data_IF_846553267895
#
_entry.id   IF_846553267895
#
_cell.length_a   1.000
_cell.length_b   1.000
_cell.length_c   1.000
_cell.angle_alpha   90.00
_cell.angle_beta   90.00
_cell.angle_gamma   90.00
#
_symmetry.space_group_name_H-M   'P 1'
#
loop_
_entity.id
_entity.type
_entity.pdbx_description
1 polymer ?
#
# COMPACT_ATOMS: atom_id res chain seq x y z
N UNK A 1 21.00 -0.60 9.67
CA UNK A 1 20.07 -0.83 9.77
C UNK A 1 19.26 -1.43 9.43
N UNK A 2 17.68 -1.78 9.73
CA UNK A 2 17.32 -3.29 9.17
C UNK A 2 16.01 -2.49 8.38
N UNK A 3 15.73 -2.93 7.28
CA UNK A 3 14.87 -2.18 6.35
C UNK A 3 13.80 -2.60 6.86
N UNK A 4 12.96 -1.29 6.20
CA UNK A 4 11.78 -0.71 6.87
C UNK A 4 10.13 -0.63 5.85
N UNK A 5 9.71 -1.92 5.40
CA UNK A 5 8.87 -1.96 4.08
C UNK A 5 7.38 -1.12 4.96
N UNK A 6 7.46 -0.95 6.15
CA UNK A 6 6.17 -0.29 6.59
C UNK A 6 5.07 -1.52 6.53
N UNK A 7 3.68 -1.23 6.70
CA UNK A 7 2.83 -1.96 7.09
C UNK A 7 1.43 -1.56 5.98
N UNK A 8 1.02 -2.36 5.10
CA UNK A 8 0.09 -1.86 3.75
C UNK A 8 -1.55 -1.34 4.27
N UNK A 9 -1.26 -1.73 5.70
CA UNK A 9 -2.15 -1.37 6.92
C UNK A 9 -2.13 -0.14 7.64
N UNK A 10 -2.02 1.13 7.50
CA UNK A 10 -1.52 2.05 8.53
C UNK A 10 -2.47 2.37 9.71
N UNK A 11 -1.19 2.41 11.19
CA UNK A 11 -1.99 2.52 11.77
C UNK A 11 -2.91 3.81 12.07
N UNK A 12 -2.32 4.88 11.26
CA UNK A 12 -3.70 5.93 10.91
C UNK A 12 -4.73 5.82 11.03
N UNK A 13 -5.07 4.88 9.80
CA UNK A 13 -6.29 4.36 9.43
C UNK A 13 -7.58 3.89 10.55
N UNK A 14 -5.82 2.80 11.61
CA UNK A 14 -6.72 2.03 12.30
C UNK A 14 -7.34 3.30 13.37
N UNK A 15 -6.47 4.08 13.55
CA UNK A 15 -6.62 4.69 15.50
C UNK A 15 -8.00 5.98 15.21
N UNK A 16 -8.02 6.29 13.22
CA UNK A 16 -9.40 7.09 12.94
C UNK A 16 -10.47 6.57 12.84
N UNK A 17 -10.24 5.08 12.29
CA UNK A 17 -11.70 4.41 12.67
C UNK A 17 -11.95 3.84 14.13
N UNK A 18 -11.02 4.10 15.05
CA UNK A 18 -11.51 3.57 16.65
C UNK A 18 -11.88 4.93 17.08
N UNK A 19 -11.07 6.25 17.17
CA UNK A 19 -11.78 7.40 17.09
C UNK A 19 -13.28 7.51 16.97
N UNK A 20 -13.63 7.41 15.75
CA UNK A 20 -15.26 7.28 14.91
C UNK A 20 -15.73 6.51 15.73
N UNK A 21 -15.55 5.08 16.21
CA UNK A 21 -16.41 4.01 16.55
C UNK A 21 -16.88 4.85 18.23
N UNK A 22 -15.64 5.30 19.27
CA UNK A 22 -15.56 6.31 20.24
C UNK A 22 -16.54 7.36 20.25
N UNK A 23 -16.66 8.26 19.10
CA UNK A 23 -17.35 9.22 18.36
C UNK A 23 -19.18 9.12 18.38
N UNK A 24 -19.35 7.66 17.76
CA UNK A 24 -20.63 7.91 17.73
C UNK A 24 -21.08 7.09 19.04
N UNK A 25 -20.41 6.05 19.33
CA UNK A 25 -20.48 5.18 20.32
C UNK A 25 -21.03 6.61 21.83
N UNK A 26 -20.36 7.20 21.87
CA UNK A 26 -20.80 8.30 23.00
C UNK A 26 -22.07 8.91 22.31
N UNK A 27 -22.22 9.48 21.26
CA UNK A 27 -23.55 10.39 20.59
C UNK A 27 -24.39 9.40 20.83
N UNK A 28 -24.41 7.87 20.75
CA UNK A 28 -25.10 6.92 20.39
C UNK A 28 -25.83 7.23 22.19
N UNK A 29 -25.01 7.04 23.22
CA UNK A 29 -25.50 7.08 24.47
C UNK A 29 -25.75 8.09 24.97
N UNK A 30 -25.46 9.70 24.46
CA UNK A 30 -26.14 10.71 24.84
C UNK A 30 -27.44 10.81 24.60
N UNK A 31 -28.02 10.41 23.26
CA UNK A 31 -28.95 10.25 22.73
C UNK A 31 -30.13 9.14 23.25
N UNK A 32 -29.62 8.35 23.85
CA UNK A 32 -30.51 7.54 24.75
C UNK A 32 -30.73 8.29 25.79
N UNK A 33 -30.24 9.46 26.29
CA UNK A 33 -30.91 10.16 27.70
C UNK A 33 -31.11 11.38 27.19
N UNK A 34 -31.13 11.65 26.41
CA UNK A 34 -31.74 12.56 25.64
C UNK A 34 -33.47 12.99 25.78
N UNK A 35 -33.72 13.79 26.23
CA UNK A 35 -35.53 14.44 26.09
C UNK A 35 -35.79 14.68 24.98
N UNK A 36 -36.02 14.08 24.05
CA UNK A 36 -36.78 14.54 22.94
C UNK A 36 -38.25 13.58 22.64
N UNK A 37 -38.08 13.96 21.09
CA UNK A 37 -39.53 13.45 20.69
C UNK A 37 -39.26 11.64 20.36
N UNK A 38 -39.92 10.98 21.37
CA UNK A 38 -39.95 9.39 20.92
C UNK A 38 -39.47 8.79 19.25
N UNK A 39 -40.43 9.06 18.38
CA UNK A 39 -39.95 8.63 17.21
C UNK A 39 -38.31 9.20 16.87
N UNK A 40 -38.37 10.34 16.85
CA UNK A 40 -36.88 10.95 16.42
C UNK A 40 -35.60 10.76 17.19
N UNK A 41 -36.04 9.93 18.43
CA UNK A 41 -35.15 9.63 19.46
C UNK A 41 -34.41 8.07 18.71
N UNK A 42 -35.49 6.92 18.23
CA UNK A 42 -35.39 5.82 17.81
C UNK A 42 -34.64 5.97 16.01
N UNK A 43 -35.04 7.14 15.76
CA UNK A 43 -34.28 7.37 14.42
C UNK A 43 -33.18 7.72 14.54
N UNK A 44 -33.02 8.61 15.22
CA UNK A 44 -31.05 8.84 15.56
C UNK A 44 -30.08 7.80 16.45
N UNK A 45 -30.91 7.46 17.37
CA UNK A 45 -30.40 6.22 17.86
C UNK A 45 -29.67 5.04 17.49
N UNK A 46 -30.74 4.79 16.60
CA UNK A 46 -30.57 3.95 15.10
C UNK A 46 -29.54 4.07 13.86
N UNK A 47 -29.35 5.00 14.07
CA UNK A 47 -28.29 5.81 12.40
C UNK A 47 -27.05 6.11 13.07
N UNK A 48 -26.92 6.53 14.41
CA UNK A 48 -25.33 7.08 15.16
C UNK A 48 -25.01 5.33 15.75
N UNK A 49 -25.68 4.74 16.19
CA UNK A 49 -25.49 2.89 16.42
C UNK A 49 -25.30 2.19 15.76
N UNK A 50 -26.15 2.39 14.47
CA UNK A 50 -25.34 1.34 13.26
C UNK A 50 -24.03 2.37 12.81
N UNK A 51 -23.66 3.49 12.73
CA UNK A 51 -22.48 4.29 12.29
C UNK A 51 -21.40 3.35 13.30
N UNK A 52 -21.46 3.55 15.37
CA UNK A 52 -21.07 2.69 15.50
C UNK A 52 -20.31 1.62 15.08
N UNK A 53 -21.44 1.03 15.11
CA UNK A 53 -21.23 -0.88 14.48
C UNK A 53 -19.94 -1.02 13.55
N UNK A 54 -20.45 -0.19 12.35
CA UNK A 54 -19.71 0.09 11.33
C UNK A 54 -18.24 0.38 11.40
N UNK A 55 -18.16 1.40 12.18
CA UNK A 55 -16.74 2.03 12.30
C UNK A 55 -15.95 1.11 13.47
N UNK A 56 -16.70 0.48 14.03
CA UNK A 56 -16.07 -0.78 14.96
C UNK A 56 -15.63 -2.19 14.50
N UNK A 57 -16.83 -2.62 13.67
CA UNK A 57 -16.23 -3.64 12.91
C UNK A 57 -14.53 -3.50 12.11
N UNK A 58 -14.84 -2.20 10.95
CA UNK A 58 -13.79 -1.75 10.12
C UNK A 58 -12.37 -1.64 11.13
N UNK A 59 -12.50 -0.82 12.37
CA UNK A 59 -11.35 -0.68 12.98
C UNK A 59 -11.29 -2.29 13.41
N UNK A 60 -11.86 -3.38 13.93
CA UNK A 60 -11.32 -4.34 14.08
C UNK A 60 -10.58 -5.14 13.38
N UNK A 61 -11.37 -5.09 12.09
CA UNK A 61 -11.17 -5.87 10.95
C UNK A 61 -9.57 -5.16 10.48
N UNK A 62 -9.04 -3.87 10.69
CA UNK A 62 -8.16 -3.71 10.25
C UNK A 62 -6.78 -3.49 11.40
N UNK A 63 -7.03 -3.91 12.58
CA UNK A 63 -6.35 -4.81 13.63
C UNK A 63 -6.01 -6.17 13.32
N UNK A 64 -6.64 -6.44 12.62
CA UNK A 64 -6.83 -7.77 12.13
C UNK A 64 -5.99 -7.50 10.60
N UNK A 65 -5.78 -6.66 10.14
CA UNK A 65 -5.38 -6.92 8.81
C UNK A 65 -4.09 -6.78 8.85
N UNK A 66 -4.06 -5.41 9.85
CA UNK A 66 -2.88 -5.17 10.18
C UNK A 66 -1.46 -6.09 11.00
N UNK A 67 -2.03 -6.75 11.37
CA UNK A 67 -1.21 -8.22 12.33
C UNK A 67 -0.67 -9.01 11.01
N UNK A 68 -1.92 -9.12 10.23
CA UNK A 68 -1.51 -10.17 9.05
C UNK A 68 -0.80 -10.06 8.07
N UNK A 69 -0.68 -8.06 7.42
CA UNK A 69 0.59 -7.55 6.42
C UNK A 69 0.97 -7.27 7.33
N UNK A 70 1.58 -7.05 8.07
CA UNK A 70 2.87 -6.79 9.22
C UNK A 70 3.96 -7.71 8.16
N UNK A 71 4.64 -6.87 7.51
CA UNK A 71 6.43 -7.65 7.00
C UNK A 71 7.14 -8.57 7.73
N UNK A 72 7.53 -7.90 8.89
CA UNK A 72 8.18 -8.99 10.07
C UNK A 72 7.02 -9.54 11.61
N UNK A 73 5.55 -9.47 10.61
CA UNK A 73 4.97 -9.87 11.37
C UNK A 73 4.99 -11.83 11.96
N UNK A 74 4.36 -12.37 12.56
CA UNK A 74 4.13 -13.57 12.64
C UNK A 74 3.60 -14.40 11.38
N UNK A 75 2.67 -13.72 10.22
CA UNK A 75 2.16 -14.45 9.27
C UNK A 75 3.00 -13.55 7.76
N UNK A 76 3.37 -12.47 8.10
CA UNK A 76 4.20 -11.89 6.95
C UNK A 76 3.38 -11.92 5.84
N UNK A 77 2.22 -11.61 5.89
CA UNK A 77 1.69 -12.05 4.32
C UNK A 77 2.18 -11.01 2.92
N UNK A 78 2.25 -9.52 3.54
CA UNK A 78 3.17 -8.69 2.49
C UNK A 78 4.45 -9.01 2.16
N UNK A 79 5.30 -9.77 2.89
CA UNK A 79 6.31 -10.70 2.47
C UNK A 79 6.33 -11.70 1.59
N UNK A 80 5.18 -12.28 1.69
CA UNK A 80 5.03 -13.77 1.04
C UNK A 80 4.49 -13.38 0.00
N UNK A 81 3.57 -12.18 -0.12
CA UNK A 81 3.16 -11.72 -1.55
C UNK A 81 4.68 -10.95 -2.34
N UNK A 82 5.21 -10.49 -1.57
CA UNK A 82 6.55 -9.60 -2.66
C UNK A 82 7.12 -10.60 -3.12
N UNK A 83 7.83 -11.51 -2.10
CA UNK A 83 8.67 -12.84 -2.62
C UNK A 83 8.12 -13.59 -3.66
N UNK A 84 6.81 -14.16 -3.40
CA UNK A 84 6.48 -15.00 -4.25
C UNK A 84 6.33 -13.86 -5.59
N UNK A 85 6.17 -13.01 -5.74
CA UNK A 85 5.79 -12.13 -7.43
C UNK A 85 7.48 -12.23 -7.91
N UNK A 86 8.18 -11.54 -6.52
CA UNK A 86 9.70 -11.68 -6.80
C UNK A 86 10.55 -13.04 -7.87
N UNK A 87 9.81 -14.36 -7.62
CA UNK A 87 10.08 -15.84 -7.93
C UNK A 87 10.13 -15.60 -9.40
N UNK A 88 8.80 -14.91 -9.96
CA UNK A 88 8.43 -14.80 -11.34
C UNK A 88 9.04 -14.27 -12.28
N UNK A 89 9.64 -12.94 -11.14
CA UNK A 89 10.50 -12.04 -12.43
C UNK A 89 12.12 -12.11 -12.41
N UNK A 90 11.76 -12.13 -13.80
CA UNK A 90 13.48 -12.66 -14.56
C UNK A 90 13.68 -11.67 -15.13
N UNK A 91 15.11 -11.05 -14.94
CA UNK A 91 15.94 -10.44 -16.32
C UNK A 91 16.73 -10.68 -17.16
N UNK A 92 17.57 -10.32 -18.04
CA UNK A 92 18.28 -10.92 -19.41
C UNK A 92 19.39 -10.81 -18.56
N UNK A 93 20.95 -10.76 -18.58
CA UNK A 93 22.09 -10.34 -18.04
C UNK A 93 22.46 -8.85 -18.74
N UNK A 94 22.44 -8.05 -18.22
CA UNK A 94 22.43 -6.36 -18.04
C UNK A 94 21.13 -5.71 -18.09
N UNK A 95 19.95 -6.40 -18.37
CA UNK A 95 18.72 -6.19 -18.69
C UNK A 95 18.21 -5.33 -17.64
N UNK A 96 17.34 -4.37 -17.58
CA UNK A 96 16.34 -3.59 -16.87
C UNK A 96 14.93 -3.74 -16.32
N UNK A 97 14.88 -3.58 -15.29
CA UNK A 97 13.18 -4.01 -14.82
C UNK A 97 12.43 -2.78 -14.21
N UNK A 98 11.32 -2.36 -14.53
CA UNK A 98 10.73 -1.54 -13.99
C UNK A 98 9.58 -2.19 -13.25
N UNK A 99 9.48 -1.26 -11.39
CA UNK A 99 8.60 -1.66 -10.08
C UNK A 99 7.55 -0.53 -10.35
N UNK A 100 6.19 -0.71 -10.39
CA UNK A 100 5.53 0.44 -11.08
C UNK A 100 4.44 0.57 -9.66
N UNK A 101 4.56 1.68 -9.37
CA UNK A 101 4.28 1.84 -7.53
C UNK A 101 4.69 1.21 -6.57
N UNK A 102 6.02 1.17 -6.48
CA UNK A 102 6.91 0.74 -5.71
C UNK A 102 6.75 0.73 -4.32
N UNK A 103 6.33 2.22 -3.81
CA UNK A 103 6.03 2.20 -2.64
C UNK A 103 6.94 2.13 -1.48
N UNK A 104 7.75 1.73 -0.39
CA UNK A 104 8.76 1.46 0.28
C UNK A 104 9.97 0.82 -0.58
N UNK A 105 9.53 0.25 -1.58
CA UNK A 105 10.70 -0.50 -2.45
C UNK A 105 11.00 -1.88 -2.27
N UNK A 106 9.81 -2.48 -1.60
CA UNK A 106 10.06 -4.00 -1.09
C UNK A 106 10.16 -4.73 -2.29
N UNK A 107 9.09 -4.76 -3.27
CA UNK A 107 9.60 -5.48 -4.72
C UNK A 107 10.54 -5.18 -5.45
N UNK A 108 10.89 -4.24 -5.58
CA UNK A 108 11.89 -3.65 -6.52
C UNK A 108 13.05 -4.66 -6.23
N UNK A 109 13.09 -4.21 -4.63
CA UNK A 109 14.86 -5.42 -3.88
C UNK A 109 14.69 -6.49 -4.04
N UNK A 110 13.64 -6.89 -3.95
CA UNK A 110 13.53 -8.44 -3.90
C UNK A 110 13.29 -8.89 -5.48
N UNK A 111 13.26 -8.22 -5.96
CA UNK A 111 13.27 -8.65 -7.42
C UNK A 111 15.03 -8.12 -7.94
N UNK A 112 15.44 -7.39 -7.37
CA UNK A 112 16.85 -6.81 -7.81
C UNK A 112 17.60 -7.68 -6.99
N UNK A 113 17.49 -8.73 -6.14
CA UNK A 113 18.24 -9.48 -5.58
C UNK A 113 18.29 -10.78 -6.56
N UNK A 114 17.32 -11.32 -6.64
CA UNK A 114 16.82 -12.39 -7.74
C UNK A 114 17.86 -12.09 -8.94
N UNK A 115 18.10 -10.82 -9.78
CA UNK A 115 18.76 -10.66 -10.73
C UNK A 115 20.02 -9.96 -10.66
N UNK A 116 20.93 -10.12 -9.76
CA UNK A 116 22.02 -9.59 -9.34
C UNK A 116 23.03 -9.44 -10.74
N UNK A 117 22.56 -9.58 -12.41
CA UNK A 117 23.50 -8.78 -13.27
C UNK A 117 22.34 -8.07 -13.91
N UNK A 118 21.41 -8.06 -13.33
CA UNK A 118 20.37 -6.78 -14.09
C UNK A 118 20.15 -5.35 -12.94
N UNK A 119 19.89 -4.38 -13.47
CA UNK A 119 19.02 -3.88 -12.69
C UNK A 119 17.68 -3.45 -12.68
N UNK A 120 17.38 -2.72 -11.19
CA UNK A 120 16.05 -2.84 -11.18
C UNK A 120 15.57 -0.94 -10.67
N UNK A 121 14.47 -0.73 -11.82
CA UNK A 121 14.10 0.94 -11.22
C UNK A 121 12.68 0.96 -10.57
N UNK A 122 12.84 1.52 -9.79
CA UNK A 122 11.23 1.47 -8.78
C UNK A 122 10.33 2.96 -9.05
N UNK A 123 9.13 2.88 -9.85
CA UNK A 123 8.80 4.58 -9.35
C UNK A 123 7.66 4.71 -8.74
N UNK A 124 7.39 5.41 -8.23
CA UNK A 124 5.99 5.87 -7.53
C UNK A 124 5.93 7.22 -7.01
N UNK A 125 4.33 8.20 -7.09
CA UNK A 125 4.37 8.82 -6.87
C UNK A 125 4.59 9.60 -6.12
N UNK A 126 4.23 8.13 -4.61
CA UNK A 126 4.71 9.38 -3.38
C UNK A 126 3.85 10.64 -2.95
N UNK A 127 2.71 10.33 -3.20
CA UNK A 127 1.40 11.31 -2.91
C UNK A 127 1.34 11.59 -1.95
N UNK A 128 0.86 12.85 -1.06
CA UNK A 128 0.40 13.38 0.61
C UNK A 128 -0.42 11.85 1.22
N UNK A 129 -1.21 11.23 0.68
CA UNK A 129 -2.07 10.02 0.66
C UNK A 129 -1.42 8.84 1.27
N UNK A 130 0.08 9.29 0.92
CA UNK A 130 0.61 7.58 1.52
C UNK A 130 2.02 8.23 1.62
N UNK A 131 1.42 9.18 3.07
CA UNK A 131 2.97 9.79 3.42
C UNK A 131 3.91 9.24 4.17
N UNK A 132 3.29 8.08 4.58
CA UNK A 132 4.88 7.04 4.85
C UNK A 132 5.60 6.92 3.78
N UNK A 133 5.80 6.81 2.95
CA UNK A 133 6.51 6.22 1.87
C UNK A 133 7.33 6.96 1.04
N UNK A 134 8.25 7.14 0.39
CA UNK A 134 9.38 7.98 -0.12
C UNK A 134 10.60 7.63 -0.97
N UNK A 135 10.88 8.63 -1.78
CA UNK A 135 12.15 7.76 -2.16
C UNK A 135 13.27 7.46 -1.33
N UNK A 136 13.17 8.50 -0.62
CA UNK A 136 14.72 8.02 0.47
C UNK A 136 14.43 6.91 1.13
N UNK A 137 12.81 6.55 1.65
CA UNK A 137 12.81 5.61 2.34
C UNK A 137 12.83 3.88 1.99
N UNK A 138 12.61 4.32 -0.11
CA UNK A 138 13.34 2.90 -0.54
C UNK A 138 14.63 2.85 -0.38
N UNK A 139 15.55 3.64 -0.71
CA UNK A 139 17.02 4.14 -0.54
C UNK A 139 17.30 3.42 0.29
N UNK A 140 16.86 4.38 1.60
CA UNK A 140 17.51 3.70 2.99
C UNK A 140 17.26 1.50 3.19
N UNK A 141 16.18 1.52 2.57
CA UNK A 141 15.49 0.12 2.52
C UNK A 141 16.56 -1.12 1.71
N UNK A 142 17.12 -0.38 0.63
CA UNK A 142 17.68 -0.93 -0.29
C UNK A 142 19.23 -0.94 0.10
N UNK A 143 19.88 0.34 1.09
CA UNK A 143 21.19 -0.27 1.77
C UNK A 143 20.69 -1.08 3.04
N UNK A 144 20.34 -1.14 3.80
CA UNK A 144 19.49 -1.66 4.65
C UNK A 144 19.76 -3.52 4.49
N UNK A 145 19.39 -3.86 3.13
CA UNK A 145 19.29 -5.14 2.39
C UNK A 145 20.39 -5.16 1.59
N UNK A 146 21.50 -4.38 1.36
CA UNK A 146 22.54 -4.44 0.60
C UNK A 146 22.73 -4.61 -0.44
N UNK A 147 21.47 -3.93 -1.51
CA UNK A 147 21.25 -4.36 -2.89
C UNK A 147 21.82 -3.06 -3.48
N UNK A 148 22.48 -3.05 -4.64
CA UNK A 148 22.91 -1.75 -5.16
C UNK A 148 23.05 -1.65 -6.23
N UNK A 149 21.88 -2.41 -6.98
CA UNK A 149 21.15 -2.95 -8.58
C UNK A 149 19.64 -2.23 -8.44
N UNK A 150 19.42 -1.14 -7.50
CA UNK A 150 18.24 -0.47 -7.60
C UNK A 150 18.34 0.98 -7.52
N UNK A 151 17.37 1.55 -8.36
CA UNK A 151 17.24 3.14 -8.65
C UNK A 151 15.64 3.30 -8.45
N UNK A 152 15.43 4.43 -7.85
CA UNK A 152 14.10 5.23 -7.14
C UNK A 152 14.06 6.78 -7.77
N UNK A 153 12.72 6.71 -8.27
CA UNK A 153 12.24 7.52 -8.93
C UNK A 153 11.08 8.12 -8.75
N UNK A 154 10.06 9.24 -8.59
CA UNK A 154 9.39 10.00 -8.64
C UNK A 154 8.45 10.15 -10.14
N UNK A 155 7.57 9.00 -10.26
CA UNK A 155 6.98 9.18 -11.52
C UNK A 155 5.44 8.50 -11.51
N UNK A 156 5.21 8.87 -13.11
CA UNK A 156 3.05 8.97 -12.59
C UNK A 156 3.26 7.58 -13.24
N UNK A 157 2.42 6.53 -13.46
CA UNK A 157 2.23 5.16 -13.79
C UNK A 157 1.60 5.32 -15.14
N UNK A 158 0.72 6.43 -15.33
CA UNK A 158 -0.21 7.16 -16.34
C UNK A 158 1.04 7.37 -17.81
N UNK A 159 1.97 7.90 -17.24
CA UNK A 159 2.83 9.05 -17.94
C UNK A 159 4.33 8.23 -17.49
N UNK A 160 4.62 7.58 -18.24
CA UNK A 160 6.43 7.02 -18.15
C UNK A 160 7.09 7.73 -19.06
N UNK A 161 7.95 8.41 -18.45
CA UNK A 161 9.48 9.12 -18.83
C UNK A 161 10.27 8.63 -19.63
N UNK A 162 10.42 7.48 -19.94
CA UNK A 162 11.04 6.70 -20.46
C UNK A 162 10.84 6.54 -21.78
N UNK A 163 12.16 6.14 -23.06
CA UNK A 163 12.24 5.87 -24.24
C UNK A 163 11.23 4.58 -24.27
N UNK A 164 10.46 3.97 -25.07
CA UNK A 164 10.08 2.99 -25.51
C UNK A 164 10.99 1.56 -26.00
N UNK A 165 10.53 0.93 -25.77
CA UNK A 165 11.56 -0.63 -25.52
C UNK A 165 13.29 -0.13 -23.96
N UNK A 166 12.79 0.37 -23.22
CA UNK A 166 13.69 0.92 -22.28
C UNK A 166 13.52 -0.24 -21.15
N UNK A 167 12.22 -0.99 -21.17
CA UNK A 167 12.66 -2.25 -19.62
C UNK A 167 12.13 -3.60 -20.35
N UNK A 168 13.33 -4.28 -20.00
CA UNK A 168 13.06 -5.66 -20.57
C UNK A 168 12.01 -6.39 -19.91
N UNK A 169 11.54 -6.01 -18.49
CA UNK A 169 10.57 -6.65 -17.71
C UNK A 169 9.88 -5.64 -16.89
N UNK A 170 8.29 -5.67 -16.83
CA UNK A 170 7.54 -4.81 -15.83
C UNK A 170 7.11 -5.91 -14.45
N UNK A 171 7.11 -4.88 -13.44
CA UNK A 171 6.41 -5.71 -12.69
C UNK A 171 5.44 -4.61 -11.81
N UNK A 172 4.62 -4.74 -11.30
CA UNK A 172 3.96 -3.80 -9.75
C UNK A 172 2.91 -4.75 -9.30
N UNK A 173 2.71 -4.42 -7.97
CA UNK A 173 2.25 -4.80 -6.50
C UNK A 173 1.05 -4.14 -6.41
N UNK A 174 -0.12 -4.17 -6.36
CA UNK A 174 -1.24 -3.36 -5.51
C UNK A 174 -1.11 -2.22 -6.12
N UNK A 175 -1.79 -1.42 -6.92
CA UNK A 175 -1.91 -0.44 -7.44
C UNK A 175 -2.93 -0.76 -7.70
N UNK A 176 -4.03 -0.36 -6.15
CA UNK A 176 -5.69 0.05 -6.22
C UNK A 176 -6.06 1.52 -6.72
N UNK A 177 -6.35 1.57 -8.25
CA UNK A 177 -7.27 2.57 -8.33
C UNK A 177 -8.10 2.44 -9.93
N UNK A 178 -8.97 2.76 -9.57
CA UNK A 178 -10.16 3.01 -11.11
C UNK A 178 -9.60 2.93 -12.27
N UNK A 179 -8.13 3.40 -12.07
CA UNK A 179 -7.28 3.43 -13.30
C UNK A 179 -6.68 2.24 -13.83
N UNK A 180 -6.19 1.24 -12.52
CA UNK A 180 -5.20 -0.16 -12.90
C UNK A 180 -5.50 -0.16 -14.35
N UNK A 181 -6.72 -0.70 -14.64
CA UNK A 181 -6.86 -0.90 -16.24
C UNK A 181 -6.49 -0.42 -17.09
N UNK A 182 -6.39 1.33 -17.14
CA UNK A 182 -5.59 2.07 -18.13
C UNK A 182 -4.22 1.83 -17.81
N UNK A 183 -3.98 1.73 -16.29
CA UNK A 183 -2.78 1.75 -16.36
C UNK A 183 -1.64 0.67 -17.12
N UNK A 184 -2.46 -0.84 -16.68
CA UNK A 184 -1.61 -1.98 -17.06
C UNK A 184 -1.91 -1.92 -19.30
N UNK A 185 -3.12 -1.63 -19.41
CA UNK A 185 -2.95 -1.35 -20.97
C UNK A 185 -2.18 0.16 -21.53
N UNK A 186 -1.73 1.53 -20.28
CA UNK A 186 -0.74 1.47 -21.15
C UNK A 186 0.58 1.31 -20.87
N UNK A 187 0.72 0.76 -20.06
CA UNK A 187 2.64 0.41 -20.04
C UNK A 187 3.31 -0.90 -20.91
N UNK A 188 1.63 -1.85 -21.37
CA UNK A 188 1.27 -2.81 -22.28
C UNK A 188 2.17 -2.29 -23.76
N UNK A 189 0.93 -0.92 -23.94
CA UNK A 189 1.05 -0.69 -25.54
C UNK A 189 2.59 0.36 -25.53
N UNK A 190 3.52 0.47 -24.01
CA UNK A 190 4.65 1.00 -24.48
C UNK A 190 5.70 0.24 -24.37
N UNK A 191 5.05 -0.94 -24.15
CA UNK A 191 6.10 -1.96 -24.11
C UNK A 191 6.30 -3.02 -25.26
N UNK A 192 5.53 -2.56 -26.45
CA UNK A 192 4.84 -3.67 -27.52
C UNK A 192 5.48 -2.78 -28.95
#
# INVERSE_FOLDING_TARGET
MSANYKNWVPNGMITALAAGTAIFGAGTAALMFADMNPTMKKALVGTVGAGTLVCGAMAAWSVYAHGKFSYDGKRQLSKDIVEGTAEYFTLPEGGIGLDVGCGSGALTIACAKRNPQGRMVGIDRWGKEYASFSQHLCEDNSDAEGVQNTEFHQGDACKLDYPDEYFDAVTSNYIMSDQSLLIVNGIISELL
#
